data_IF_620536004390
#
_entry.id   IF_620536004390
#
_cell.length_a   1.000
_cell.length_b   1.000
_cell.length_c   1.000
_cell.angle_alpha   90.00
_cell.angle_beta   90.00
_cell.angle_gamma   90.00
#
_symmetry.space_group_name_H-M   'P 1'
#
loop_
_entity.id
_entity.type
_entity.pdbx_description
1 polymer ?
#
# COMPACT_ATOMS: atom_id res chain seq x y z
N UNK A 1 -29.64 40.06 -10.60
CA UNK A 1 -30.15 40.48 -9.24
C UNK A 1 -31.46 39.84 -8.42
N UNK A 2 -31.98 39.72 -9.19
CA UNK A 2 -33.76 38.90 -8.46
C UNK A 2 -33.68 37.32 -8.25
N UNK A 3 -32.62 36.31 -8.90
CA UNK A 3 -32.46 35.27 -8.99
C UNK A 3 -31.92 35.16 -7.32
N UNK A 4 -30.79 35.97 -7.13
CA UNK A 4 -29.50 35.77 -5.58
C UNK A 4 -30.91 36.12 -4.57
N UNK A 5 -31.62 37.46 -4.75
CA UNK A 5 -32.98 37.69 -3.80
C UNK A 5 -33.76 36.47 -3.60
N UNK A 6 -33.95 35.76 -4.14
CA UNK A 6 -35.11 34.77 -4.30
C UNK A 6 -34.46 33.38 -3.60
N UNK A 7 -33.01 32.97 -3.94
CA UNK A 7 -32.66 32.22 -3.54
C UNK A 7 -32.61 32.80 -1.94
N UNK A 8 -31.73 33.67 -1.52
CA UNK A 8 -31.87 34.04 -0.19
C UNK A 8 -32.87 34.40 0.86
N UNK A 9 -34.12 34.26 0.08
CA UNK A 9 -35.56 34.28 0.56
C UNK A 9 -36.34 33.36 0.87
N UNK A 10 -35.55 32.09 -0.20
CA UNK A 10 -35.66 30.76 0.11
C UNK A 10 -35.37 29.60 1.51
N UNK A 11 -33.88 30.34 1.15
CA UNK A 11 -32.78 29.52 2.48
C UNK A 11 -33.62 30.27 4.09
N UNK A 12 -34.70 31.71 4.58
CA UNK A 12 -34.80 31.92 5.72
C UNK A 12 -36.00 31.04 5.94
N UNK A 13 -36.84 30.69 4.69
CA UNK A 13 -38.15 30.14 5.20
C UNK A 13 -38.38 28.43 5.73
N UNK A 14 -36.95 27.85 5.27
CA UNK A 14 -36.67 26.87 5.70
C UNK A 14 -35.74 26.78 6.71
N UNK A 15 -35.54 27.76 7.29
CA UNK A 15 -34.48 27.23 8.84
C UNK A 15 -35.76 27.13 9.81
N UNK A 16 -36.54 25.82 9.57
CA UNK A 16 -37.11 25.34 11.15
C UNK A 16 -35.38 24.64 12.42
N UNK A 17 -36.41 25.09 13.10
CA UNK A 17 -34.91 24.83 14.38
C UNK A 17 -33.48 23.72 13.79
N UNK A 18 -34.27 22.63 13.21
CA UNK A 18 -33.68 21.39 12.66
C UNK A 18 -33.22 21.53 11.08
N UNK A 19 -33.31 22.68 10.13
CA UNK A 19 -33.03 22.18 8.81
C UNK A 19 -31.95 22.29 8.64
N UNK A 20 -31.21 23.37 9.02
CA UNK A 20 -29.88 23.64 9.23
C UNK A 20 -28.88 22.50 9.01
N UNK A 21 -29.51 21.69 10.61
CA UNK A 21 -28.75 20.36 10.42
C UNK A 21 -28.80 19.35 10.16
N UNK A 22 -30.23 19.11 9.25
CA UNK A 22 -30.37 18.42 8.42
C UNK A 22 -29.66 18.17 6.91
N UNK A 23 -29.65 19.84 6.38
CA UNK A 23 -28.79 20.03 5.38
C UNK A 23 -27.48 19.59 5.06
N UNK A 24 -26.98 20.30 6.61
CA UNK A 24 -25.25 19.55 6.62
C UNK A 24 -25.39 18.53 6.68
N UNK A 25 -25.91 17.11 7.55
CA UNK A 25 -25.65 15.59 7.72
C UNK A 25 -26.22 14.66 5.82
N UNK A 26 -27.12 15.85 5.40
CA UNK A 26 -27.11 15.47 4.21
C UNK A 26 -26.12 15.95 2.86
N UNK A 27 -25.69 17.01 3.04
CA UNK A 27 -24.42 17.23 2.65
C UNK A 27 -23.12 16.55 3.08
N UNK A 28 -23.28 16.22 4.61
CA UNK A 28 -22.13 14.84 5.05
C UNK A 28 -22.28 13.65 4.40
N UNK A 29 -23.22 12.92 3.63
CA UNK A 29 -23.54 11.58 3.62
C UNK A 29 -23.12 12.04 1.97
N UNK A 30 -23.85 12.58 1.28
CA UNK A 30 -23.27 13.29 -0.06
C UNK A 30 -21.93 12.94 0.06
N UNK A 31 -21.13 13.78 0.38
CA UNK A 31 -19.88 13.83 0.43
C UNK A 31 -19.44 12.43 0.64
N UNK A 32 -19.55 11.27 1.62
CA UNK A 32 -19.05 9.99 2.55
C UNK A 32 -19.55 9.22 1.02
N UNK A 33 -20.54 9.32 -0.01
CA UNK A 33 -20.88 8.97 -1.34
C UNK A 33 -19.72 8.47 -1.90
N UNK A 34 -19.64 10.58 -2.57
CA UNK A 34 -18.61 10.77 -3.41
C UNK A 34 -17.57 9.83 -3.24
N UNK A 35 -17.12 10.18 -2.09
CA UNK A 35 -15.67 9.48 -1.45
C UNK A 35 -15.91 7.86 -1.84
N UNK A 36 -16.82 7.08 -1.26
CA UNK A 36 -16.89 5.60 -1.24
C UNK A 36 -16.94 5.32 -3.17
N UNK A 37 -17.90 5.66 -3.67
CA UNK A 37 -17.70 5.66 -5.00
C UNK A 37 -16.47 6.19 -5.71
N UNK A 38 -15.36 7.25 -5.15
CA UNK A 38 -14.17 7.41 -5.82
C UNK A 38 -12.94 6.32 -5.16
N UNK A 39 -13.47 6.21 -4.15
CA UNK A 39 -12.51 4.62 -3.74
C UNK A 39 -12.90 3.39 -4.45
N UNK A 40 -14.12 3.43 -4.98
CA UNK A 40 -14.64 1.79 -5.59
C UNK A 40 -13.83 1.86 -6.96
N UNK A 41 -13.85 3.16 -7.58
CA UNK A 41 -13.26 3.45 -8.63
C UNK A 41 -11.76 2.89 -8.94
N UNK A 42 -11.33 3.57 -7.57
CA UNK A 42 -9.72 2.99 -7.81
C UNK A 42 -9.74 1.61 -7.06
N UNK A 43 -10.38 1.06 -6.62
CA UNK A 43 -10.19 -0.13 -6.32
C UNK A 43 -10.30 -1.04 -7.82
N UNK A 44 -11.48 -1.00 -8.24
CA UNK A 44 -11.63 -1.66 -9.84
C UNK A 44 -10.59 -1.33 -10.78
N UNK A 45 -9.70 -0.77 -10.65
CA UNK A 45 -7.99 -0.19 -11.07
C UNK A 45 -7.36 -0.89 -10.47
N UNK A 46 -7.13 -2.03 -9.41
CA UNK A 46 -6.49 -2.54 -8.86
C UNK A 46 -5.16 -1.79 -7.61
N UNK A 47 -5.91 -0.64 -7.29
CA UNK A 47 -5.28 0.02 -6.71
C UNK A 47 -6.13 -0.61 -4.89
N UNK A 48 -5.26 -0.49 -3.87
CA UNK A 48 -5.20 -0.78 -2.70
C UNK A 48 -6.64 1.09 -2.23
N UNK A 49 -7.33 0.53 -1.57
CA UNK A 49 -8.50 1.70 -0.72
C UNK A 49 -7.36 2.71 0.21
N UNK A 50 -7.77 4.34 0.51
CA UNK A 50 -6.69 4.65 1.61
C UNK A 50 -7.37 4.16 2.85
N UNK A 51 -8.34 3.78 3.34
CA UNK A 51 -8.73 3.23 4.71
C UNK A 51 -7.66 1.93 4.90
N UNK A 52 -7.77 0.95 3.98
CA UNK A 52 -7.35 0.00 3.89
C UNK A 52 -5.47 0.10 3.98
N UNK A 53 -5.21 0.68 3.36
CA UNK A 53 -3.83 1.33 3.30
C UNK A 53 -3.27 2.00 4.65
N UNK A 54 -4.44 2.80 5.00
CA UNK A 54 -3.87 2.90 6.67
C UNK A 54 -4.32 2.01 7.68
N UNK A 55 -4.90 0.99 7.41
CA UNK A 55 -5.19 -0.21 8.52
C UNK A 55 -4.29 -1.18 8.08
N UNK A 56 -3.25 -0.90 7.32
CA UNK A 56 -2.36 -2.05 7.26
C UNK A 56 -0.83 -1.48 7.71
N UNK A 57 -0.82 -0.18 7.62
CA UNK A 57 0.47 0.69 7.55
C UNK A 57 0.45 0.57 9.44
N UNK A 58 -1.00 0.69 10.19
CA UNK A 58 -1.35 0.94 11.33
C UNK A 58 -0.42 -0.68 11.98
N UNK A 59 -0.85 -1.32 11.40
CA UNK A 59 -0.81 -2.86 11.78
C UNK A 59 0.80 -3.42 11.84
N UNK A 60 1.29 -2.68 10.64
CA UNK A 60 2.55 -2.99 10.43
C UNK A 60 3.01 -2.33 11.45
N UNK A 61 2.86 -0.55 11.80
CA UNK A 61 3.73 -0.06 13.04
C UNK A 61 3.60 -0.44 14.78
N UNK A 62 2.25 -1.59 14.56
CA UNK A 62 2.52 -2.17 16.20
C UNK A 62 3.51 -3.70 16.33
N UNK A 63 3.45 -3.82 15.10
CA UNK A 63 4.18 -4.95 15.44
C UNK A 63 6.40 -4.95 15.72
N UNK A 64 6.66 -5.73 16.58
CA UNK A 64 8.31 -5.72 16.99
C UNK A 64 8.57 -6.37 16.44
N UNK A 65 10.36 -6.29 16.01
CA UNK A 65 10.91 -7.26 15.06
C UNK A 65 11.10 -8.77 16.00
N UNK A 66 11.17 -8.88 17.25
CA UNK A 66 11.03 -10.00 18.01
C UNK A 66 10.00 -10.77 17.89
N UNK A 67 8.20 -10.16 18.12
CA UNK A 67 7.02 -11.28 17.48
C UNK A 67 7.24 -11.88 16.43
N UNK A 68 7.30 -11.00 14.91
CA UNK A 68 7.61 -11.39 13.64
C UNK A 68 8.59 -12.31 13.85
N UNK A 69 9.53 -13.22 14.19
CA UNK A 69 10.27 -13.53 13.93
C UNK A 69 10.63 -14.84 15.00
N UNK A 70 9.30 -15.08 16.06
CA UNK A 70 9.85 -15.74 17.05
C UNK A 70 9.14 -17.25 16.81
N UNK A 71 8.36 -17.30 15.84
CA UNK A 71 7.63 -18.40 15.28
C UNK A 71 7.08 -18.41 13.84
N UNK A 72 6.34 -19.47 13.57
CA UNK A 72 6.03 -19.50 11.78
C UNK A 72 5.24 -18.35 11.41
N UNK A 73 5.34 -17.81 10.09
CA UNK A 73 5.03 -16.41 9.79
C UNK A 73 3.31 -16.68 10.18
N UNK A 74 2.85 -15.34 10.69
CA UNK A 74 1.54 -15.31 11.14
C UNK A 74 0.63 -15.44 9.80
N UNK A 75 0.05 -15.86 9.97
CA UNK A 75 -1.20 -15.94 8.80
C UNK A 75 -0.98 -14.26 7.67
N UNK A 76 -1.16 -14.36 6.77
CA UNK A 76 -1.87 -13.25 5.90
C UNK A 76 -2.81 -12.38 6.24
N UNK A 77 -2.75 -11.00 6.60
CA UNK A 77 -3.59 -10.53 6.63
C UNK A 77 -4.92 -9.98 5.68
N UNK A 78 -6.17 -9.94 6.48
CA UNK A 78 -7.39 -10.18 5.14
C UNK A 78 -7.28 -8.74 4.19
N UNK A 79 -6.47 -8.01 4.42
CA UNK A 79 -6.13 -6.63 3.38
C UNK A 79 -5.55 -7.34 2.37
N UNK A 80 -4.01 -7.74 2.20
CA UNK A 80 -3.33 -8.47 1.80
C UNK A 80 -3.97 -9.82 0.67
N UNK A 81 -4.72 -10.54 1.59
CA UNK A 81 -5.37 -11.53 1.17
C UNK A 81 -6.23 -10.84 -0.23
N UNK A 82 -7.22 -10.22 0.45
CA UNK A 82 -7.87 -9.94 -0.52
C UNK A 82 -7.36 -8.95 -1.67
N UNK A 83 -6.02 -8.22 -1.79
CA UNK A 83 -5.70 -7.23 -2.81
C UNK A 83 -4.98 -8.67 -3.46
N UNK A 84 -4.42 -9.64 -2.74
CA UNK A 84 -3.75 -11.48 -3.93
C UNK A 84 -4.57 -11.55 -4.29
N UNK A 85 -6.17 -11.62 -3.99
CA UNK A 85 -7.00 -12.86 -4.70
C UNK A 85 -7.53 -11.75 -6.13
N UNK A 86 -7.43 -10.58 -5.89
CA UNK A 86 -7.55 -9.65 -7.03
C UNK A 86 -6.80 -9.50 -8.07
N UNK A 87 -5.40 -9.12 -7.75
CA UNK A 87 -4.55 -9.36 -8.93
C UNK A 87 -4.68 -10.56 -10.06
N UNK A 88 -5.11 -11.77 -10.25
CA UNK A 88 -4.75 -12.26 -11.11
C UNK A 88 -5.91 -11.78 -11.98
N UNK A 89 -7.39 -11.27 -11.75
CA UNK A 89 -8.43 -10.80 -12.65
C UNK A 89 -8.33 -9.94 -12.87
N UNK A 90 -7.31 -9.02 -13.33
CA UNK A 90 -6.77 -7.73 -13.30
C UNK A 90 -6.34 -7.61 -14.89
N UNK A 91 -5.18 -9.11 -15.18
CA UNK A 91 -4.92 -8.91 -16.35
C UNK A 91 -5.41 -8.90 -17.87
N UNK A 92 -6.33 -9.47 -17.53
CA UNK A 92 -8.07 -9.92 -18.53
C UNK A 92 -8.83 -8.82 -18.64
N UNK A 93 -8.74 -7.89 -17.90
CA UNK A 93 -9.44 -6.50 -18.08
C UNK A 93 -8.65 -5.30 -19.34
N UNK A 94 -9.25 -5.93 -20.14
CA UNK A 94 -8.20 -4.90 -21.86
C UNK A 94 -8.75 -3.33 -22.01
N UNK A 95 -9.32 -2.81 -20.85
CA UNK A 95 -10.17 -1.70 -21.46
C UNK A 95 -9.73 -0.31 -20.43
N UNK A 96 -9.10 -0.23 -19.33
CA UNK A 96 -8.90 1.13 -18.89
C UNK A 96 -7.23 1.30 -19.64
N UNK A 97 -6.91 2.97 -20.01
CA UNK A 97 -5.80 2.75 -20.59
C UNK A 97 -4.84 3.65 -19.15
N UNK A 98 -3.93 3.79 -19.19
CA UNK A 98 -2.97 5.12 -18.97
C UNK A 98 -2.28 4.94 -17.32
N UNK A 99 -3.25 4.53 -16.47
CA UNK A 99 -3.05 4.45 -15.21
C UNK A 99 -2.11 3.43 -14.42
N UNK A 100 -3.40 2.34 -14.78
CA UNK A 100 -2.81 0.69 -13.72
C UNK A 100 -1.45 0.39 -14.34
N UNK A 101 -0.63 0.88 -15.69
CA UNK A 101 0.42 0.15 -15.92
C UNK A 101 1.76 1.07 -15.23
N UNK A 102 1.69 1.81 -15.00
CA UNK A 102 2.62 3.02 -14.73
C UNK A 102 3.19 2.21 -13.33
N UNK A 103 2.53 1.60 -12.62
CA UNK A 103 2.94 0.88 -11.30
C UNK A 103 4.06 -0.11 -11.54
N UNK A 104 3.60 -1.10 -12.22
CA UNK A 104 4.40 -2.53 -12.66
C UNK A 104 4.97 -2.07 -13.59
N UNK A 105 5.15 -1.05 -14.62
CA UNK A 105 6.34 -0.41 -15.54
C UNK A 105 7.72 0.08 -14.78
N UNK A 106 7.32 0.76 -13.93
CA UNK A 106 7.94 1.60 -13.10
C UNK A 106 8.77 0.54 -11.51
N UNK A 107 8.07 -0.59 -11.20
CA UNK A 107 8.33 -1.73 -10.88
C UNK A 107 9.75 -2.58 -11.39
N UNK A 108 9.03 -2.78 -12.65
CA UNK A 108 10.29 -3.35 -13.39
C UNK A 108 11.13 -2.05 -14.13
N UNK A 109 10.94 -1.03 -14.00
CA UNK A 109 12.15 -0.40 -14.51
C UNK A 109 13.18 -0.19 -12.98
N UNK A 110 12.44 0.05 -11.67
CA UNK A 110 13.47 -0.29 -10.64
C UNK A 110 14.16 -1.45 -10.55
N UNK A 111 13.58 -2.55 -10.64
CA UNK A 111 14.31 -3.50 -10.52
C UNK A 111 15.12 -3.87 -11.47
N UNK A 112 15.29 -3.59 -12.65
CA UNK A 112 16.14 -3.69 -14.00
C UNK A 112 16.92 -2.53 -13.49
N UNK A 113 17.06 -0.93 -13.26
CA UNK A 113 17.72 0.26 -12.93
C UNK A 113 18.23 0.11 -12.06
N UNK A 114 18.00 -0.40 -11.09
CA UNK A 114 18.59 0.00 -9.44
C UNK A 114 19.76 -0.21 -9.45
N UNK A 115 20.93 0.82 -9.79
CA UNK A 115 22.18 0.62 -9.84
C UNK A 115 22.74 1.73 -8.31
N UNK A 116 21.87 2.44 -7.89
CA UNK A 116 21.96 3.08 -6.08
C UNK A 116 21.77 2.60 -5.20
N UNK A 117 22.74 3.41 -4.15
CA UNK A 117 23.17 2.50 -2.85
C UNK A 117 22.24 2.19 -1.89
N UNK A 118 22.10 2.00 -0.66
CA UNK A 118 23.26 0.54 -0.51
C UNK A 118 22.88 -0.61 -1.05
N UNK A 119 24.24 -0.49 -2.12
CA UNK A 119 24.30 -1.23 -3.19
C UNK A 119 24.23 -2.27 -2.98
N UNK A 120 24.64 -3.27 -1.84
CA UNK A 120 24.75 -4.25 -1.48
C UNK A 120 23.02 -5.27 -1.52
N UNK A 121 22.32 -4.19 -0.63
CA UNK A 121 20.62 -4.43 0.11
C UNK A 121 19.66 -5.16 -0.65
N UNK A 122 19.85 -4.01 -1.93
CA UNK A 122 19.05 -4.23 -3.35
C UNK A 122 19.21 -5.23 -4.48
N UNK A 123 20.49 -5.42 -4.08
CA UNK A 123 21.35 -6.92 -4.81
C UNK A 123 21.04 -7.98 -4.76
N UNK A 124 20.85 -8.50 -3.17
CA UNK A 124 20.57 -9.38 -2.51
C UNK A 124 19.18 -9.86 -3.06
N UNK A 125 17.78 -8.67 -2.80
CA UNK A 125 16.51 -8.89 -3.05
C UNK A 125 16.47 -9.11 -4.40
N UNK A 126 17.01 -8.77 -5.37
CA UNK A 126 16.90 -9.04 -7.21
C UNK A 126 17.43 -10.01 -7.42
N UNK A 127 18.92 -11.06 -6.76
CA UNK A 127 19.02 -11.95 -6.98
C UNK A 127 18.26 -13.15 -6.73
N UNK A 128 17.72 -12.91 -5.04
CA UNK A 128 16.48 -13.92 -4.94
C UNK A 128 15.58 -13.82 -5.59
N UNK A 129 14.98 -12.65 -6.15
CA UNK A 129 13.55 -12.85 -6.99
C UNK A 129 13.97 -13.87 -8.51
N UNK A 130 15.48 -13.59 -8.96
CA UNK A 130 15.73 -14.09 -10.70
C UNK A 130 16.26 -15.26 -10.01
N UNK A 131 16.29 -15.82 -8.95
CA UNK A 131 16.04 -17.25 -8.80
C UNK A 131 15.12 -18.39 -8.61
N UNK A 132 14.27 -17.06 -8.25
CA UNK A 132 12.39 -17.84 -8.36
C UNK A 132 12.03 -18.49 -9.67
N UNK A 133 11.30 -19.40 -9.45
CA UNK A 133 10.31 -19.48 -10.75
C UNK A 133 9.47 -18.79 -10.93
N UNK A 134 9.17 -18.88 -12.50
CA UNK A 134 8.35 -17.78 -12.89
C UNK A 134 7.04 -17.46 -12.38
N UNK A 135 6.63 -18.57 -11.82
CA UNK A 135 5.02 -18.51 -11.09
C UNK A 135 4.95 -17.80 -9.63
N UNK A 136 6.28 -18.34 -8.85
CA UNK A 136 6.74 -17.87 -7.66
C UNK A 136 7.25 -16.22 -8.03
N UNK A 137 7.72 -16.20 -8.70
CA UNK A 137 8.75 -14.61 -9.06
C UNK A 137 7.31 -13.80 -9.42
N UNK A 138 6.54 -14.24 -10.39
CA UNK A 138 5.22 -13.48 -10.47
C UNK A 138 4.36 -12.65 -8.87
N UNK A 139 4.29 -14.05 -8.43
CA UNK A 139 3.56 -13.67 -6.78
C UNK A 139 3.90 -13.04 -6.15
N UNK A 140 5.89 -12.99 -5.96
CA UNK A 140 6.19 -11.77 -5.38
C UNK A 140 6.71 -10.48 -6.13
N UNK A 141 6.19 -10.00 -7.36
CA UNK A 141 5.82 -9.14 -7.67
C UNK A 141 5.20 -8.34 -7.80
N UNK A 142 3.87 -9.05 -7.25
CA UNK A 142 2.47 -8.56 -7.13
C UNK A 142 2.82 -8.29 -5.73
N UNK A 143 2.84 -8.77 -4.50
CA UNK A 143 3.46 -8.28 -3.34
C UNK A 143 4.20 -7.03 -3.41
N UNK A 144 5.02 -6.90 -3.80
CA UNK A 144 5.99 -5.71 -3.98
C UNK A 144 4.91 -4.57 -4.73
N UNK A 145 3.78 -5.14 -5.69
CA UNK A 145 3.10 -3.58 -5.94
C UNK A 145 1.93 -3.56 -5.34
N UNK A 146 1.75 -4.46 -4.42
CA UNK A 146 0.56 -4.21 -3.30
C UNK A 146 1.28 -2.82 -2.29
N UNK A 147 2.36 -3.31 -2.03
CA UNK A 147 2.54 -2.93 -0.93
C UNK A 147 3.25 -1.15 -1.36
N UNK A 148 3.90 -1.36 -2.88
CA UNK A 148 4.37 0.24 -2.86
C UNK A 148 2.65 0.93 -3.48
N UNK A 149 1.50 0.13 -3.75
CA UNK A 149 0.34 1.11 -3.14
C UNK A 149 -0.41 1.48 -1.99
N UNK A 150 -0.05 0.18 -1.07
CA UNK A 150 -0.54 0.95 0.07
C UNK A 150 0.88 2.36 0.54
N UNK A 151 1.82 1.73 0.18
CA UNK A 151 2.81 3.47 0.74
C UNK A 151 1.94 4.74 0.15
N UNK A 152 2.11 4.10 -1.54
CA UNK A 152 0.97 5.84 -2.25
C UNK A 152 -0.27 6.01 -1.88
N UNK A 153 -0.97 5.10 -0.96
CA UNK A 153 -2.47 5.07 -0.81
C UNK A 153 -2.47 6.37 0.84
N UNK A 154 -1.40 5.92 1.71
CA UNK A 154 -1.24 5.90 2.98
C UNK A 154 -0.55 7.37 3.37
N UNK A 155 0.15 7.58 2.16
CA UNK A 155 0.72 8.42 2.36
C UNK A 155 0.93 9.44 0.81
N UNK A 156 0.97 10.70 1.13
CA UNK A 156 0.11 11.97 -0.38
C UNK A 156 2.05 12.07 -0.51
N UNK A 157 2.92 11.96 0.28
CA UNK A 157 4.68 12.81 -0.87
C UNK A 157 5.15 11.53 -0.78
N UNK A 158 4.67 10.22 -1.31
CA UNK A 158 5.52 9.23 -2.24
C UNK A 158 5.18 10.00 -3.74
N UNK A 159 6.12 9.56 -4.54
CA UNK A 159 6.24 9.09 -5.80
C UNK A 159 5.97 7.57 -6.56
N UNK A 160 5.84 7.36 -7.09
CA UNK A 160 5.60 5.67 -7.75
C UNK A 160 7.03 4.76 -7.40
N UNK A 161 8.35 5.48 -7.64
CA UNK A 161 9.40 5.33 -7.94
C UNK A 161 10.09 5.17 -6.52
N UNK A 162 9.53 6.73 -5.52
CA UNK A 162 10.05 6.51 -4.36
C UNK A 162 9.48 5.19 -3.41
N UNK A 163 8.08 5.11 -3.57
CA UNK A 163 7.51 4.06 -3.17
C UNK A 163 7.96 3.05 -3.44
N UNK A 164 8.35 2.35 -4.38
CA UNK A 164 9.06 1.30 -5.30
C UNK A 164 10.20 0.90 -4.36
N UNK A 165 11.34 2.16 -4.46
CA UNK A 165 12.42 2.14 -3.85
C UNK A 165 12.67 1.68 -2.07
N UNK A 166 11.74 2.58 -1.71
CA UNK A 166 11.02 2.27 -0.48
C UNK A 166 10.85 0.48 0.32
N UNK A 167 10.08 -0.12 -0.59
CA UNK A 167 9.25 -1.01 -0.26
C UNK A 167 10.53 -2.21 -0.54
N UNK A 168 11.14 -1.94 -1.91
CA UNK A 168 12.30 -2.76 -2.07
C UNK A 168 13.56 -2.85 -0.79
N UNK A 169 13.77 -1.60 -0.76
CA UNK A 169 14.99 -1.21 0.48
C UNK A 169 14.23 -1.85 1.99
N UNK A 170 12.92 -2.09 2.53
CA UNK A 170 12.39 -2.55 3.50
C UNK A 170 12.19 -4.35 3.51
N UNK A 171 12.20 -4.68 2.32
CA UNK A 171 12.20 -5.96 2.30
C UNK A 171 13.35 -6.88 2.15
N UNK A 172 14.19 -5.80 1.05
CA UNK A 172 15.63 -6.68 1.85
C UNK A 172 16.33 -6.44 2.90
N UNK A 173 16.48 -5.44 3.98
CA UNK A 173 16.52 -5.29 5.19
C UNK A 173 15.89 -6.33 5.90
N UNK A 174 14.39 -6.68 5.69
CA UNK A 174 14.18 -8.36 6.08
C UNK A 174 14.20 -9.70 5.77
N UNK A 175 14.82 -9.63 4.58
CA UNK A 175 15.60 -10.89 4.25
C UNK A 175 17.16 -10.53 4.63
N UNK A 176 17.80 -9.62 4.75
CA UNK A 176 19.02 -9.99 5.37
C UNK A 176 18.81 -10.18 7.08
N UNK A 177 18.09 -9.94 7.55
CA UNK A 177 17.83 -9.65 8.99
C UNK A 177 17.37 -11.21 9.43
N UNK A 178 16.41 -11.93 8.50
CA UNK A 178 16.14 -13.13 8.43
C UNK A 178 17.40 -14.51 7.97
N UNK A 179 18.16 -13.94 6.85
CA UNK A 179 19.14 -14.97 6.57
C UNK A 179 20.62 -15.16 7.85
N UNK A 180 20.36 -13.87 8.59
CA UNK A 180 21.53 -13.79 9.76
C UNK A 180 21.01 -14.86 10.45
N UNK A 181 19.58 -14.96 11.10
CA UNK A 181 19.28 -15.69 11.90
C UNK A 181 19.06 -17.25 11.08
N UNK A 182 18.63 -17.32 9.94
CA UNK A 182 17.99 -18.70 9.32
C UNK A 182 19.31 -18.47 7.90
N UNK A 183 20.20 -18.98 7.78
CA UNK A 183 20.74 -19.03 6.44
C UNK A 183 20.14 -19.36 5.37
N UNK A 184 19.62 -20.10 4.96
CA UNK A 184 18.92 -21.22 4.55
C UNK A 184 17.69 -20.45 3.79
N UNK A 185 17.39 -19.90 4.73
CA UNK A 185 16.05 -18.60 4.82
C UNK A 185 15.36 -18.15 2.95
N UNK A 186 14.31 -18.80 2.28
CA UNK A 186 14.27 -18.37 1.29
C UNK A 186 13.05 -16.90 0.71
N UNK A 187 13.48 -16.65 -0.12
CA UNK A 187 12.35 -15.78 -0.80
C UNK A 187 10.83 -16.65 -0.82
N UNK A 188 10.88 -17.27 -1.69
CA UNK A 188 9.73 -18.44 -1.62
C UNK A 188 8.86 -18.68 -0.37
N UNK A 189 9.69 -19.14 0.68
CA UNK A 189 8.53 -19.11 2.11
C UNK A 189 8.37 -18.53 2.64
N UNK A 190 8.70 -16.80 2.64
CA UNK A 190 8.63 -16.28 3.71
C UNK A 190 7.41 -14.62 2.77
N UNK A 191 7.82 -14.62 1.40
CA UNK A 191 7.16 -13.78 1.06
C UNK A 191 7.66 -12.03 1.57
N UNK A 192 7.23 -11.13 0.52
CA UNK A 192 7.84 -9.97 0.63
C UNK A 192 6.56 -8.98 1.63
N UNK A 193 5.94 -9.15 1.73
CA UNK A 193 4.63 -8.75 2.76
C UNK A 193 5.13 -8.90 4.14
N UNK A 194 5.57 -9.89 4.70
CA UNK A 194 6.50 -10.78 5.62
C UNK A 194 8.26 -9.91 5.93
N UNK A 195 8.64 -9.92 4.81
CA UNK A 195 10.06 -9.30 4.92
C UNK A 195 9.93 -7.95 5.15
N UNK A 196 8.55 -6.62 4.36
CA UNK A 196 8.45 -5.89 4.49
C UNK A 196 7.97 -5.48 5.83
N UNK A 197 7.42 -6.31 6.93
CA UNK A 197 6.91 -6.07 7.87
C UNK A 197 8.31 -6.39 9.01
N UNK A 198 8.81 -6.99 8.77
CA UNK A 198 10.46 -7.08 9.44
C UNK A 198 11.82 -6.00 9.06
N UNK A 199 11.51 -5.64 8.05
CA UNK A 199 12.40 -4.68 8.20
C UNK A 199 11.74 -2.77 8.22
N UNK A 200 10.50 -3.07 8.14
CA UNK A 200 9.97 -1.48 8.89
C UNK A 200 9.92 -1.66 10.72
N UNK A 201 9.65 -2.91 10.88
CA UNK A 201 10.10 -3.17 12.53
C UNK A 201 10.96 -2.64 12.73
N UNK A 202 12.43 -2.82 12.24
CA UNK A 202 13.90 -2.93 12.49
C UNK A 202 14.32 -1.56 11.90
N UNK A 203 13.59 -0.36 11.01
CA UNK A 203 13.45 0.19 10.77
C UNK A 203 13.48 1.57 11.56
N UNK A 204 12.25 1.20 12.27
CA UNK A 204 11.55 1.73 13.32
C UNK A 204 12.38 1.56 14.57
N UNK A 205 13.24 0.22 14.99
CA UNK A 205 13.64 0.30 16.47
C UNK A 205 14.49 1.22 16.19
N UNK A 206 15.67 1.00 15.24
CA UNK A 206 17.36 1.55 14.87
C UNK A 206 16.46 3.65 14.81
N UNK A 207 15.74 3.78 14.62
CA UNK A 207 15.30 5.45 14.79
C UNK A 207 15.13 5.94 16.11
N UNK A 208 14.31 4.74 16.72
CA UNK A 208 13.94 4.98 18.32
C UNK A 208 15.33 4.85 19.66
N UNK A 209 16.33 3.94 18.73
CA UNK A 209 17.66 4.39 19.65
C UNK A 209 18.83 5.25 19.12
N UNK A 210 17.86 6.20 18.15
CA UNK A 210 18.69 7.31 17.58
C UNK A 210 18.43 8.74 18.53
N UNK A 211 17.03 8.61 18.71
CA UNK A 211 16.33 9.62 18.80
C UNK A 211 15.96 9.68 19.98
N UNK A 212 16.65 8.71 21.07
CA UNK A 212 16.51 8.97 22.47
C UNK A 212 18.23 8.97 23.67
#
# INVERSE_FOLDING_TARGET
ERVLADCCRASTELVEEDGLHNALSAMDALADDALGEREDRHAARGYVSRADAIAFTRLVERESPGELLSGPPPPRDAITRAYLQRLPATETSRAAPSRTRALPRALAEVIETAVTPPADVGRSLRGALARLPDARRAAREAELLLLANVLLASDRGYTHVRAIEEVLRLCARGLEHLRARAPDASLEDVGCDQLYRVGHALTRAAKQLRGG
#
